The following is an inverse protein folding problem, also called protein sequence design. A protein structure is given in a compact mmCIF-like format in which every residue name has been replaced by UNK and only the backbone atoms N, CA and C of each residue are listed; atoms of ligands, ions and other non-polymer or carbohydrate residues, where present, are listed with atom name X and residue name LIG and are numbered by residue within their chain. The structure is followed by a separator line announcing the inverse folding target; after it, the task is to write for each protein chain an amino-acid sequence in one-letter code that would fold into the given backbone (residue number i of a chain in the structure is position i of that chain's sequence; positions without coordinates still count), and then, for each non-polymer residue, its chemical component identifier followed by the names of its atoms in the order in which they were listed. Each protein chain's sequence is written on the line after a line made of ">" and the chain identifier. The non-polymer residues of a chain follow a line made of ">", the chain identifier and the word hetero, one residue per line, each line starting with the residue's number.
data_IF_449786233252
#
_entry.id   IF_449786233252
#
_cell.length_a   1.000
_cell.length_b   1.000
_cell.length_c   1.000
_cell.angle_alpha   90.00
_cell.angle_beta   90.00
_cell.angle_gamma   90.00
#
_symmetry.space_group_name_H-M   'P 1'
#
loop_
_entity.id
_entity.type
_entity.pdbx_description
1 polymer ?
#
# COMPACT_ATOMS: atom_id res chain seq x y z
N UNK A 1 -20.80 -12.54 -27.48
CA UNK A 1 -20.20 -13.11 -26.71
C UNK A 1 -18.76 -12.73 -26.18
N UNK A 2 -17.95 -12.37 -26.78
CA UNK A 2 -16.70 -11.51 -25.96
C UNK A 2 -17.21 -10.62 -25.42
N UNK A 3 -17.75 -9.97 -25.48
CA UNK A 3 -18.30 -8.59 -24.69
C UNK A 3 -18.56 -9.02 -23.19
N UNK A 4 -18.33 -10.32 -22.49
CA UNK A 4 -18.67 -10.97 -21.07
C UNK A 4 -17.31 -10.72 -20.77
N UNK A 5 -16.54 -11.35 -21.70
CA UNK A 5 -15.12 -11.32 -21.24
C UNK A 5 -14.43 -9.69 -20.86
N UNK A 6 -14.87 -8.94 -21.86
CA UNK A 6 -14.27 -7.53 -21.67
C UNK A 6 -14.83 -6.86 -20.49
N UNK A 7 -15.90 -7.57 -19.75
CA UNK A 7 -16.55 -6.56 -18.69
C UNK A 7 -16.08 -7.28 -17.57
N UNK A 8 -15.53 -8.55 -17.68
CA UNK A 8 -14.70 -9.04 -16.30
C UNK A 8 -13.61 -8.55 -15.72
N UNK A 9 -13.99 -8.06 -14.43
CA UNK A 9 -12.72 -7.60 -14.00
C UNK A 9 -11.75 -8.99 -13.84
N UNK A 10 -10.70 -8.36 -14.00
CA UNK A 10 -9.82 -9.59 -13.65
C UNK A 10 -8.91 -9.29 -12.14
N UNK A 11 -8.78 -10.16 -11.27
CA UNK A 11 -8.34 -9.88 -9.84
C UNK A 11 -6.72 -8.91 -10.07
N UNK A 12 -6.70 -8.49 -9.42
CA UNK A 12 -5.43 -7.50 -8.87
C UNK A 12 -4.55 -8.18 -7.86
N UNK A 13 -3.04 -8.92 -8.23
CA UNK A 13 -2.99 -9.21 -6.73
C UNK A 13 -1.59 -7.65 -6.60
N UNK A 14 -2.03 -7.94 -4.75
CA UNK A 14 -1.20 -6.76 -4.39
C UNK A 14 0.75 -6.53 -5.28
N UNK A 15 1.23 -5.46 -6.01
CA UNK A 15 2.39 -6.21 -6.76
C UNK A 15 3.87 -5.74 -5.92
N UNK A 16 3.78 -5.99 -4.45
CA UNK A 16 4.82 -5.52 -4.07
C UNK A 16 4.54 -5.67 -2.51
N UNK A 17 6.02 -6.11 -1.88
CA UNK A 17 5.95 -6.69 -0.21
C UNK A 17 5.81 -6.12 0.52
N UNK A 18 5.70 -6.38 1.78
CA UNK A 18 5.20 -5.41 2.71
C UNK A 18 6.64 -5.07 3.17
N UNK A 19 6.56 -3.60 3.97
CA UNK A 19 7.75 -2.90 4.40
C UNK A 19 7.65 -3.02 6.25
N UNK A 20 8.98 -3.89 6.61
CA UNK A 20 9.18 -4.14 8.22
C UNK A 20 10.27 -4.90 8.02
N UNK A 21 11.25 -4.48 9.38
CA UNK A 21 12.42 -4.95 9.56
C UNK A 21 11.82 -5.41 11.18
N UNK A 22 13.55 -5.92 12.02
CA UNK A 22 13.00 -6.62 13.09
C UNK A 22 12.56 -5.66 13.95
N UNK A 23 13.14 -4.37 13.93
CA UNK A 23 13.13 -3.40 14.91
C UNK A 23 11.66 -2.73 14.41
N UNK A 24 10.52 -2.89 13.68
CA UNK A 24 9.34 -2.33 13.62
C UNK A 24 8.47 -2.74 14.72
N UNK A 25 7.90 -1.56 15.08
CA UNK A 25 7.01 -1.65 16.62
C UNK A 25 5.67 -0.95 16.27
N UNK A 26 5.21 -0.66 15.26
CA UNK A 26 4.40 -0.24 14.84
C UNK A 26 3.65 -0.81 13.84
N UNK A 27 2.76 -0.83 13.26
CA UNK A 27 1.93 -1.76 11.52
C UNK A 27 0.98 -0.46 10.68
N UNK A 28 0.80 -0.08 10.38
CA UNK A 28 0.07 0.59 9.50
C UNK A 28 -0.44 -0.22 8.53
N UNK A 29 -1.88 -0.09 8.50
CA UNK A 29 -2.37 -1.19 7.77
C UNK A 29 -3.42 -0.40 6.49
N UNK A 30 -3.66 -0.49 5.51
CA UNK A 30 -4.21 -0.26 4.41
C UNK A 30 -5.19 -1.50 3.97
N UNK A 31 -5.78 -0.97 3.06
CA UNK A 31 -6.77 -2.43 2.35
C UNK A 31 -5.73 -2.35 0.76
N UNK A 32 -5.92 -1.58 0.27
CA UNK A 32 -5.10 -2.08 -1.04
C UNK A 32 -4.37 -0.74 -1.76
N UNK A 33 -3.30 -0.92 -2.55
CA UNK A 33 -2.44 0.02 -2.98
C UNK A 33 -3.73 0.67 -4.11
N UNK A 34 -3.30 2.20 -4.38
CA UNK A 34 -3.86 2.84 -5.65
C UNK A 34 -3.11 2.34 -6.36
N UNK A 35 -3.42 3.18 -7.65
CA UNK A 35 -3.17 2.96 -9.26
C UNK A 35 -2.09 3.29 -9.62
N UNK A 36 -1.63 4.82 -8.58
CA UNK A 36 -0.24 5.49 -8.21
C UNK A 36 0.85 4.27 -7.74
N UNK A 37 0.44 3.73 -6.67
CA UNK A 37 1.75 3.26 -5.81
C UNK A 37 1.40 1.72 -6.24
N UNK A 38 0.73 1.53 -6.94
CA UNK A 38 1.11 -0.21 -8.11
C UNK A 38 1.94 0.04 -9.51
N UNK A 39 1.42 1.47 -10.15
CA UNK A 39 2.68 1.65 -10.94
C UNK A 39 4.46 1.87 -10.13
N UNK A 40 4.11 2.49 -8.66
CA UNK A 40 5.51 2.71 -8.31
C UNK A 40 5.81 2.11 -7.79
N UNK A 41 5.73 0.78 -7.16
CA UNK A 41 5.56 -0.45 -6.78
C UNK A 41 6.20 -0.50 -5.20
N UNK A 42 5.49 0.76 -4.51
CA UNK A 42 5.53 0.96 -3.18
C UNK A 42 4.13 1.76 -2.81
N UNK A 43 4.27 1.75 -1.59
CA UNK A 43 2.75 2.36 -0.54
C UNK A 43 2.80 3.91 -1.03
N UNK A 44 1.21 4.69 -0.98
CA UNK A 44 1.10 6.14 -0.82
C UNK A 44 1.30 6.16 -2.05
N UNK A 45 1.86 5.62 -2.82
CA UNK A 45 2.68 6.63 -4.08
C UNK A 45 2.13 8.00 -4.48
N UNK A 46 0.38 8.30 -4.72
CA UNK A 46 -0.41 9.41 -5.07
C UNK A 46 0.50 10.83 -5.02
N UNK A 47 0.55 11.81 -5.51
CA UNK A 47 1.50 12.56 -5.61
C UNK A 47 0.50 13.52 -4.41
N UNK A 48 -0.41 13.63 -4.31
CA UNK A 48 -1.34 14.20 -3.39
C UNK A 48 -2.10 13.26 -2.00
N UNK A 49 -1.40 12.32 -2.24
CA UNK A 49 -1.76 11.28 -0.84
C UNK A 49 -0.68 12.47 0.10
N UNK A 50 -0.89 12.57 1.65
CA UNK A 50 -0.84 13.50 2.74
C UNK A 50 0.10 12.54 3.98
N UNK A 51 -0.25 10.98 3.52
CA UNK A 51 0.22 10.30 4.40
C UNK A 51 1.84 10.73 4.78
N UNK A 52 2.14 11.09 3.62
CA UNK A 52 4.17 11.09 3.96
C UNK A 52 4.49 12.85 4.96
N UNK A 53 3.33 13.99 4.30
CA UNK A 53 3.72 15.05 4.90
C UNK A 53 2.74 14.70 6.61
N UNK A 54 1.86 14.30 6.89
CA UNK A 54 1.29 13.84 8.43
C UNK A 54 2.07 13.31 8.80
N UNK A 55 3.17 12.14 8.18
CA UNK A 55 3.52 11.65 9.28
C UNK A 55 5.21 12.30 9.64
N UNK A 56 5.88 12.78 8.48
CA UNK A 56 6.83 13.34 8.74
C UNK A 56 6.73 14.79 9.59
N UNK A 57 5.60 15.45 9.59
CA UNK A 57 4.92 16.12 10.71
C UNK A 57 4.75 15.91 12.23
N UNK A 58 4.45 14.22 12.39
CA UNK A 58 4.23 13.83 13.54
C UNK A 58 6.21 13.80 13.96
N UNK A 59 6.52 13.39 13.40
CA UNK A 59 8.24 13.18 13.55
C UNK A 59 8.98 14.16 13.39
N UNK A 60 8.50 15.52 13.63
CA UNK A 60 9.52 16.89 12.90
C UNK A 60 10.59 17.17 11.91
N UNK A 61 10.26 16.30 10.92
CA UNK A 61 11.41 16.18 9.73
C UNK A 61 10.71 16.42 8.50
N UNK A 62 11.86 16.70 7.62
CA UNK A 62 11.41 16.94 6.33
C UNK A 62 10.76 15.95 5.46
N UNK A 63 10.04 15.83 4.84
CA UNK A 63 9.13 15.24 3.95
C UNK A 63 9.93 14.15 3.45
N UNK A 64 9.70 12.67 2.99
CA UNK A 64 10.76 12.05 2.31
C UNK A 64 10.06 12.65 0.83
N UNK A 65 10.97 12.21 -0.17
CA UNK A 65 10.83 12.30 -1.59
C UNK A 65 10.46 11.17 -2.40
N UNK A 66 11.62 10.33 -2.28
CA UNK A 66 12.25 9.12 -2.86
C UNK A 66 11.95 8.15 -2.22
N UNK A 67 11.37 7.27 -3.04
CA UNK A 67 11.23 5.78 -2.48
C UNK A 67 12.35 5.07 -1.44
N UNK A 68 13.68 5.25 -1.98
CA UNK A 68 14.93 5.17 -0.96
C UNK A 68 14.59 5.89 0.33
N UNK A 69 14.08 6.96 0.34
CA UNK A 69 13.75 8.11 1.54
C UNK A 69 13.12 7.74 2.54
N UNK A 70 11.85 7.39 1.47
CA UNK A 70 10.49 6.79 2.41
C UNK A 70 10.74 5.78 3.31
N UNK A 71 10.99 4.45 2.37
CA UNK A 71 12.10 3.24 3.13
C UNK A 71 12.59 3.59 4.23
N UNK A 72 13.74 4.23 4.39
CA UNK A 72 14.50 4.36 5.72
C UNK A 72 13.83 5.33 6.09
N UNK A 73 12.70 6.15 5.79
CA UNK A 73 12.11 7.15 7.26
C UNK A 73 11.29 6.04 8.36
N UNK A 74 10.99 5.19 7.52
CA UNK A 74 9.67 4.75 8.03
C UNK A 74 10.36 3.49 8.85
N UNK A 75 11.39 2.72 8.55
CA UNK A 75 12.24 1.76 9.38
C UNK A 75 13.05 2.14 10.52
N UNK A 76 13.85 3.29 10.19
CA UNK A 76 14.19 4.12 11.29
C UNK A 76 13.35 4.53 12.36
N UNK A 77 12.16 5.02 12.24
CA UNK A 77 10.99 5.17 13.18
C UNK A 77 10.46 4.16 13.96
N UNK A 78 10.92 2.92 13.47
CA UNK A 78 10.00 1.61 13.77
C UNK A 78 8.58 1.26 13.34
N UNK A 79 8.33 1.86 12.08
CA UNK A 79 6.85 1.68 11.42
C UNK A 79 7.05 0.86 10.19
N UNK A 80 6.45 -0.14 10.41
CA UNK A 80 6.26 -1.24 9.18
C UNK A 80 4.79 -0.64 7.89
N UNK A 81 4.65 -0.91 7.24
CA UNK A 81 3.37 -0.81 6.37
C UNK A 81 3.03 -2.14 5.87
N UNK A 82 1.64 -2.55 5.43
CA UNK A 82 1.02 -3.33 4.86
C UNK A 82 -0.32 -3.34 4.41
N UNK A 83 -0.79 -3.83 3.76
CA UNK A 83 -2.12 -3.72 3.71
C UNK A 83 -3.24 -5.58 3.74
N UNK A 84 -4.44 -5.39 3.99
CA UNK A 84 -4.74 -6.41 4.51
C UNK A 84 -5.31 -7.53 3.22
N UNK A 85 -5.57 -6.54 2.14
CA UNK A 85 -5.80 -7.34 0.90
C UNK A 85 -4.53 -7.98 -0.17
N UNK A 86 -4.62 -8.84 -0.25
CA UNK A 86 -3.83 -9.47 -0.57
C UNK A 86 -4.22 -9.79 -2.31
N UNK A 87 -5.31 -9.70 -2.84
CA UNK A 87 -5.76 -9.81 -4.02
C UNK A 87 -6.91 -9.60 -3.92
N UNK A 88 -7.83 -8.77 -5.11
CA UNK A 88 -9.37 -8.27 -5.16
C UNK A 88 -9.31 -7.93 -6.72
N UNK A 89 -10.89 -7.86 -7.15
CA UNK A 89 -11.52 -7.15 -7.87
C UNK A 89 -11.66 -5.36 -7.75
N UNK A 90 -10.99 -4.33 -8.70
CA UNK A 90 -11.10 -3.23 -8.44
C UNK A 90 -11.45 -2.11 -9.45
N UNK A 91 -11.43 -1.30 -9.47
CA UNK A 91 -11.95 -0.25 -10.41
C UNK A 91 -10.98 1.00 -10.11
N UNK A 92 -10.13 1.25 -10.96
CA UNK A 92 -8.95 1.83 -10.27
C UNK A 92 -8.13 1.76 -8.81
N UNK A 93 -8.83 3.13 -8.38
CA UNK A 93 -7.91 3.36 -6.79
C UNK A 93 -9.55 3.53 -6.10
N UNK A 94 -10.64 2.63 -6.49
CA UNK A 94 -11.87 3.00 -5.65
C UNK A 94 -12.29 2.14 -4.33
N UNK A 95 -11.88 2.36 -3.76
CA UNK A 95 -12.15 1.39 -2.38
C UNK A 95 -13.70 0.91 -2.28
N UNK A 96 -14.81 1.15 -2.76
CA UNK A 96 -15.80 1.32 -3.21
C UNK A 96 -16.26 0.15 -4.18
N UNK A 97 -15.40 0.22 -5.10
CA UNK A 97 -15.55 -0.90 -5.92
C UNK A 97 -14.84 -2.20 -5.70
N UNK A 98 -14.24 -2.24 -4.29
CA UNK A 98 -13.12 -3.91 -4.08
C UNK A 98 -14.47 -4.77 -3.94
N UNK A 99 -14.17 -6.02 -4.19
CA UNK A 99 -14.62 -7.51 -4.63
C UNK A 99 -13.88 -8.59 -4.34
N UNK A 100 -14.64 -9.64 -3.82
CA UNK A 100 -13.80 -11.07 -4.34
C UNK A 100 -12.20 -10.82 -3.33
N UNK A 101 -12.38 -10.28 -2.25
CA UNK A 101 -11.17 -9.62 -1.68
C UNK A 101 -10.22 -11.28 -0.73
N UNK A 102 -9.09 -11.50 -1.02
CA UNK A 102 -8.31 -12.61 -0.85
C UNK A 102 -7.50 -11.72 0.22
N UNK A 103 -7.57 -11.75 2.01
CA UNK A 103 -6.72 -11.75 2.79
C UNK A 103 -5.48 -11.80 3.05
N UNK A 104 -4.35 -10.83 3.43
CA UNK A 104 -3.27 -11.22 3.62
C UNK A 104 -2.77 -11.72 4.96
N UNK A 105 -1.85 -12.39 5.11
CA UNK A 105 -1.58 -13.19 6.00
C UNK A 105 -0.68 -12.32 6.97
N UNK A 106 -1.07 -12.13 7.93
CA UNK A 106 -0.22 -10.82 8.47
C UNK A 106 0.56 -11.76 9.70
N UNK A 107 0.64 -13.00 9.49
CA UNK A 107 1.98 -13.46 10.67
C UNK A 107 3.15 -12.93 10.50
N UNK A 108 3.63 -12.78 8.84
CA UNK A 108 5.39 -12.65 9.27
C UNK A 108 5.46 -11.56 9.70
N UNK A 109 4.76 -10.42 9.80
CA UNK A 109 5.28 -9.07 10.56
C UNK A 109 4.76 -8.92 11.79
N UNK A 110 3.76 -9.66 12.14
CA UNK A 110 3.83 -9.75 13.73
C UNK A 110 4.20 -10.54 14.52
#
# INVERSE_FOLDING_TARGET
>A
MINEVKNKQKPVTHPFPPLYDENSKVLILGSFPSVKSREQMFFYGHPQNRFWRVLAGVFSCAVPQTIEEKRRFLLSNGIALWDVIASCEITGSSDSSIKNVVANDLSPIL
#
